data_IF_316558155835
#
_entry.id   IF_316558155835
#
_cell.length_a   1.000
_cell.length_b   1.000
_cell.length_c   1.000
_cell.angle_alpha   90.00
_cell.angle_beta   90.00
_cell.angle_gamma   90.00
#
_symmetry.space_group_name_H-M   'P 1'
#
loop_
_entity.id
_entity.type
_entity.pdbx_description
1 polymer ?
#
# COMPACT_ATOMS: atom_id res chain seq x y z
N UNK A 1 -15.47 -10.48 -15.61
CA UNK A 1 -15.45 -9.35 -16.61
C UNK A 1 -16.44 -8.30 -15.21
N UNK A 2 -15.78 -7.92 -14.44
CA UNK A 2 -16.60 -6.98 -13.83
C UNK A 2 -15.43 -5.61 -13.55
N UNK A 3 -15.03 -5.16 -14.74
CA UNK A 3 -13.94 -3.32 -14.52
C UNK A 3 -15.72 -2.91 -13.43
N UNK A 4 -14.84 -2.50 -12.31
CA UNK A 4 -15.71 -1.30 -11.88
C UNK A 4 -14.66 0.10 -11.48
N UNK A 5 -15.19 1.09 -12.43
CA UNK A 5 -14.82 2.69 -11.93
C UNK A 5 -14.96 3.32 -10.31
N UNK A 6 -13.69 3.17 -10.16
CA UNK A 6 -14.68 3.52 -8.59
C UNK A 6 -14.87 4.99 -8.06
N UNK A 7 -15.73 5.25 -7.54
CA UNK A 7 -16.16 6.47 -6.98
C UNK A 7 -16.62 7.15 -5.65
N UNK A 8 -17.08 8.11 -5.36
CA UNK A 8 -17.30 8.51 -3.93
C UNK A 8 -18.20 7.14 -3.13
N UNK A 9 -18.70 6.92 -3.56
CA UNK A 9 -19.79 6.08 -3.33
C UNK A 9 -19.51 4.50 -3.32
N UNK A 10 -18.34 4.26 -3.43
CA UNK A 10 -17.33 2.96 -3.39
C UNK A 10 -16.43 3.08 -2.18
N UNK A 11 -16.00 4.56 -1.75
CA UNK A 11 -15.24 4.51 -0.76
C UNK A 11 -16.25 4.12 1.02
N UNK A 12 -16.94 4.41 1.36
CA UNK A 12 -17.59 3.87 2.46
C UNK A 12 -17.93 2.44 2.29
N UNK A 13 -18.36 1.89 1.53
CA UNK A 13 -18.35 0.60 1.86
C UNK A 13 -16.97 -0.20 1.39
N UNK A 14 -16.29 0.20 0.37
CA UNK A 14 -14.48 -0.25 0.61
C UNK A 14 -13.78 -0.66 1.93
N UNK A 15 -14.39 0.95 2.81
CA UNK A 15 -13.66 1.14 4.40
C UNK A 15 -14.11 0.12 5.23
N UNK A 16 -15.53 0.19 5.45
CA UNK A 16 -16.37 -0.39 6.56
C UNK A 16 -16.22 -1.96 5.81
N UNK A 17 -15.96 -2.27 4.65
CA UNK A 17 -15.33 -3.80 4.60
C UNK A 17 -14.45 -4.17 4.97
N UNK A 18 -13.41 -3.72 4.72
CA UNK A 18 -12.12 -3.40 5.30
C UNK A 18 -12.07 -3.39 6.23
N UNK A 19 -12.31 -2.91 7.25
CA UNK A 19 -12.40 -2.86 8.54
C UNK A 19 -12.95 -4.41 9.09
N UNK A 20 -14.02 -4.80 8.91
CA UNK A 20 -14.70 -5.82 9.07
C UNK A 20 -13.59 -7.05 8.70
N UNK A 21 -13.12 -6.94 7.31
CA UNK A 21 -12.14 -8.55 6.97
C UNK A 21 -10.81 -8.05 7.68
N UNK A 22 -10.52 -6.68 7.97
CA UNK A 22 -9.02 -6.57 8.73
C UNK A 22 -8.85 -7.23 10.02
N UNK A 23 -10.00 -7.87 10.85
CA UNK A 23 -10.22 -8.22 12.09
C UNK A 23 -9.19 -7.50 13.18
N UNK A 24 -9.87 -6.40 13.21
CA UNK A 24 -8.97 -5.21 14.23
C UNK A 24 -7.64 -4.27 13.52
N UNK A 25 -7.17 -5.00 12.67
CA UNK A 25 -6.06 -4.33 11.90
C UNK A 25 -5.54 -3.29 10.74
N UNK A 26 -5.31 -2.48 10.20
CA UNK A 26 -5.01 -2.65 8.93
C UNK A 26 -5.32 -0.50 8.26
N UNK A 27 -5.33 -0.04 9.72
CA UNK A 27 -5.35 1.57 9.75
C UNK A 27 -6.42 1.74 10.31
N UNK A 28 -7.06 3.14 10.27
CA UNK A 28 -8.35 3.66 10.76
C UNK A 28 -9.62 3.57 9.79
N UNK A 29 -10.46 4.13 9.99
CA UNK A 29 -11.70 4.15 9.37
C UNK A 29 -11.54 5.43 8.54
N UNK A 30 -10.95 6.75 9.77
CA UNK A 30 -10.72 8.25 9.13
C UNK A 30 -9.57 8.29 7.64
N UNK A 31 -8.45 7.56 8.21
CA UNK A 31 -7.96 7.45 6.60
C UNK A 31 -8.12 7.27 6.00
N UNK A 32 -8.74 5.94 5.78
CA UNK A 32 -9.27 5.41 4.67
C UNK A 32 -10.07 5.74 4.32
N UNK A 33 -11.09 6.83 4.54
CA UNK A 33 -12.02 7.51 4.13
C UNK A 33 -11.32 8.94 3.29
N UNK A 34 -10.43 9.62 3.86
CA UNK A 34 -9.23 10.18 3.56
C UNK A 34 -8.38 10.12 2.35
N UNK A 35 -7.95 9.22 2.69
CA UNK A 35 -7.51 8.48 1.01
C UNK A 35 -7.98 7.89 0.38
N UNK A 36 -9.25 7.58 0.06
CA UNK A 36 -10.51 6.81 -0.64
C UNK A 36 -10.81 8.02 -1.45
N UNK A 37 -10.90 9.21 -0.60
CA UNK A 37 -11.84 10.75 -1.24
C UNK A 37 -10.48 11.22 -1.53
N UNK A 38 -9.65 11.60 -1.94
CA UNK A 38 -8.50 11.86 -2.46
C UNK A 38 -8.04 11.15 -3.83
N UNK A 39 -8.10 9.55 -3.54
CA UNK A 39 -7.96 9.51 -4.94
C UNK A 39 -8.73 9.30 -5.92
N UNK A 40 -10.24 9.59 -6.28
CA UNK A 40 -11.54 9.80 -6.49
C UNK A 40 -11.51 11.47 -7.01
N UNK A 41 -11.12 11.89 -6.41
CA UNK A 41 -10.94 13.92 -6.84
C UNK A 41 -10.05 13.72 -7.58
N UNK A 42 -8.70 13.11 -7.80
CA UNK A 42 -7.85 13.32 -8.71
C UNK A 42 -8.01 12.34 -9.88
N UNK A 43 -8.69 10.73 -9.74
CA UNK A 43 -9.04 10.19 -10.78
C UNK A 43 -10.14 9.81 -10.92
N UNK A 44 -10.46 8.29 -11.51
CA UNK A 44 -11.20 7.24 -11.28
C UNK A 44 -10.44 6.32 -11.38
N UNK A 45 -9.93 4.96 -10.27
CA UNK A 45 -9.19 3.98 -10.44
C UNK A 45 -10.31 3.31 -11.19
N UNK A 46 -9.84 2.24 -11.75
CA UNK A 46 -10.26 0.80 -12.26
C UNK A 46 -9.87 -0.38 -11.25
N UNK A 47 -11.02 -0.73 -10.55
CA UNK A 47 -10.99 -1.97 -9.50
C UNK A 47 -11.44 -2.83 -11.11
N UNK A 48 -10.24 -4.36 -10.95
CA UNK A 48 -10.66 -5.47 -12.19
C UNK A 48 -10.40 -6.57 -11.35
N UNK A 49 -10.67 -7.48 -11.77
CA UNK A 49 -10.83 -8.76 -10.85
C UNK A 49 -9.02 -9.88 -12.06
N UNK A 50 -8.63 -10.63 -11.18
CA UNK A 50 -7.47 -11.20 -10.96
C UNK A 50 -7.31 -11.72 -13.03
N UNK A 51 -8.73 -12.14 -13.47
CA UNK A 51 -8.97 -13.26 -14.45
C UNK A 51 -8.94 -12.33 -15.77
N UNK A 52 -8.81 -10.78 -15.31
CA UNK A 52 -8.59 -9.46 -16.74
C UNK A 52 -7.47 -9.64 -17.11
N UNK A 53 -6.32 -10.21 -16.20
CA UNK A 53 -5.41 -10.28 -16.42
C UNK A 53 -4.07 -11.27 -16.91
N UNK A 54 -2.76 -10.96 -17.73
CA UNK A 54 -2.40 -12.26 -18.14
C UNK A 54 -1.60 -12.76 -17.14
N UNK A 55 -1.35 -14.30 -17.79
CA UNK A 55 -0.90 -15.21 -16.86
C UNK A 55 0.35 -14.64 -15.87
N UNK A 56 0.98 -13.82 -16.49
CA UNK A 56 2.18 -13.50 -16.41
C UNK A 56 2.59 -11.83 -15.78
N UNK A 57 1.86 -11.09 -15.66
CA UNK A 57 1.50 -10.15 -15.25
C UNK A 57 2.48 -9.84 -14.19
N UNK A 58 2.80 -8.17 -13.98
CA UNK A 58 3.73 -7.81 -12.75
C UNK A 58 2.99 -7.33 -12.50
N UNK A 59 2.35 -7.59 -11.26
CA UNK A 59 1.84 -7.09 -10.29
C UNK A 59 2.92 -5.97 -9.06
N UNK A 60 2.64 -4.71 -8.30
CA UNK A 60 2.39 -4.27 -7.22
C UNK A 60 1.82 -4.44 -6.38
N UNK A 61 2.62 -4.73 -5.09
CA UNK A 61 2.02 -4.55 -3.93
C UNK A 61 1.74 -3.38 -3.04
N UNK A 62 1.04 -2.35 -3.11
CA UNK A 62 0.80 -1.16 -2.38
C UNK A 62 0.69 -1.14 -0.88
N UNK A 63 1.67 -1.07 0.03
CA UNK A 63 1.37 -1.20 1.25
C UNK A 63 2.20 0.28 2.35
N UNK A 64 1.13 0.80 3.30
CA UNK A 64 1.29 1.57 4.45
C UNK A 64 2.29 1.33 5.74
N UNK A 65 3.61 1.70 5.61
CA UNK A 65 3.81 0.77 6.78
C UNK A 65 4.36 2.27 7.84
N UNK A 66 3.66 2.67 9.39
CA UNK A 66 3.87 3.56 10.12
C UNK A 66 3.95 3.14 11.45
N UNK A 67 4.17 4.38 12.58
CA UNK A 67 3.83 3.71 14.07
C UNK A 67 2.67 4.46 14.21
N UNK A 68 1.44 3.73 14.49
CA UNK A 68 0.25 4.44 14.78
C UNK A 68 0.41 5.32 15.91
N UNK A 69 1.46 4.80 16.99
CA UNK A 69 1.33 5.72 18.05
C UNK A 69 2.33 7.03 18.21
N UNK A 70 2.95 7.11 17.07
CA UNK A 70 3.48 8.44 16.82
C UNK A 70 2.79 9.29 16.68
N UNK A 71 3.61 10.37 17.18
CA UNK A 71 2.44 11.83 17.48
C UNK A 71 2.52 12.64 16.25
N UNK A 72 3.64 12.27 15.25
CA UNK A 72 3.46 12.28 14.31
C UNK A 72 3.83 11.35 12.62
N UNK A 73 2.74 11.74 11.52
CA UNK A 73 2.70 10.68 10.62
C UNK A 73 3.48 11.66 9.63
N UNK A 74 4.42 11.29 8.77
CA UNK A 74 5.31 11.62 7.80
C UNK A 74 5.38 11.68 6.51
N UNK A 75 4.37 10.40 6.13
CA UNK A 75 4.39 9.93 4.93
C UNK A 75 3.19 11.06 4.32
N UNK A 76 3.42 11.34 3.15
CA UNK A 76 1.99 12.47 2.53
C UNK A 76 2.00 11.68 1.52
N UNK A 77 1.12 11.76 0.77
CA UNK A 77 0.04 11.35 -0.56
C UNK A 77 1.50 11.12 -2.10
N UNK A 78 2.01 12.04 -1.78
CA UNK A 78 3.31 12.37 -3.11
C UNK A 78 4.39 11.54 -2.62
N UNK A 79 4.39 11.11 -1.58
CA UNK A 79 5.34 10.34 -1.01
C UNK A 79 5.23 8.58 -2.11
N UNK A 80 4.04 8.22 -1.64
CA UNK A 80 3.24 6.98 -2.33
C UNK A 80 3.53 6.59 -4.11
N UNK A 81 3.65 8.33 -4.26
CA UNK A 81 3.56 8.49 -5.91
C UNK A 81 4.63 8.18 -6.39
N UNK A 82 5.26 8.76 -5.58
CA UNK A 82 7.01 8.35 -5.85
C UNK A 82 7.60 7.29 -5.26
N UNK A 83 7.04 6.34 -4.69
CA UNK A 83 7.59 5.01 -4.81
C UNK A 83 6.82 4.42 -5.67
N UNK A 84 5.93 4.53 -6.19
CA UNK A 84 5.21 3.70 -7.34
C UNK A 84 6.46 4.22 -8.79
N UNK A 85 6.53 5.50 -8.82
CA UNK A 85 7.30 5.64 -9.86
C UNK A 85 8.96 5.33 -9.89
N UNK A 86 9.75 4.73 -8.55
CA UNK A 86 10.41 4.17 -8.46
C UNK A 86 10.90 2.76 -8.79
N UNK A 87 9.78 2.29 -8.20
CA UNK A 87 9.50 0.86 -8.79
C UNK A 87 9.46 0.33 -10.55
N UNK A 88 8.40 1.29 -10.78
CA UNK A 88 8.40 1.47 -12.33
C UNK A 88 9.59 1.88 -13.05
N UNK A 89 10.26 2.49 -12.20
CA UNK A 89 11.88 2.48 -13.27
C UNK A 89 12.76 1.56 -12.73
N UNK A 90 12.63 0.68 -11.69
CA UNK A 90 13.43 -0.68 -11.55
C UNK A 90 12.59 -1.85 -11.74
N UNK A 91 11.46 -1.79 -12.56
CA UNK A 91 10.93 -2.67 -12.97
C UNK A 91 11.36 -3.42 -14.46
N UNK A 92 11.60 -4.45 -14.48
CA UNK A 92 12.39 -5.09 -15.92
C UNK A 92 10.74 -5.18 -16.84
N UNK A 93 9.40 -5.57 -16.35
CA UNK A 93 8.31 -5.07 -17.44
C UNK A 93 7.06 -4.14 -16.92
N UNK A 94 6.25 -3.88 -17.54
CA UNK A 94 5.90 -2.75 -17.73
C UNK A 94 4.38 -2.84 -15.46
N UNK A 95 3.94 -2.67 -14.73
CA UNK A 95 3.19 -2.61 -13.80
C UNK A 95 1.71 -2.71 -14.58
N UNK A 96 1.55 -4.04 -14.67
CA UNK A 96 -0.02 -4.47 -14.66
C UNK A 96 -1.48 -3.98 -14.17
N UNK A 97 -0.64 -3.83 -12.63
CA UNK A 97 -1.81 -3.86 -11.70
C UNK A 97 -1.20 -3.33 -10.34
N UNK A 98 -2.47 -2.75 -9.22
CA UNK A 98 -1.57 -2.73 -8.25
C UNK A 98 -2.86 -3.61 -6.79
N UNK A 99 -2.01 -4.30 -6.43
CA UNK A 99 -3.03 -4.86 -5.09
C UNK A 99 -2.72 -4.53 -3.67
N UNK A 100 -3.60 -4.38 -2.59
CA UNK A 100 -3.48 -4.17 -1.48
C UNK A 100 -2.88 -5.19 -1.06
N UNK A 101 -1.40 -4.62 0.38
CA UNK A 101 -1.02 -5.85 1.08
C UNK A 101 -1.93 -6.54 2.14
N UNK A 102 -2.88 -6.00 2.04
CA UNK A 102 -3.79 -6.59 3.17
C UNK A 102 -4.99 -5.89 3.35
N UNK A 103 -6.22 -7.06 3.87
CA UNK A 103 -7.42 -5.79 4.28
C UNK A 103 -7.08 -5.08 4.98
N UNK A 104 -8.02 -3.84 5.27
CA UNK A 104 -8.45 -2.60 7.00
C UNK A 104 -8.72 -1.66 6.32
N UNK A 105 -9.44 -0.87 7.53
CA UNK A 105 -10.46 0.22 7.21
C UNK A 105 -9.44 1.36 5.76
N UNK A 106 -7.89 1.67 6.39
CA UNK A 106 -7.34 2.55 5.36
C UNK A 106 -6.47 1.29 4.53
N UNK A 107 -6.45 0.09 4.70
CA UNK A 107 -5.12 -0.88 3.80
C UNK A 107 -6.01 -1.26 2.79
N UNK A 108 -7.37 -1.54 2.30
CA UNK A 108 -8.06 -1.83 1.26
C UNK A 108 -8.35 -0.74 0.44
N UNK A 109 -8.34 0.52 0.72
CA UNK A 109 -7.87 1.56 -0.19
C UNK A 109 -6.12 1.70 -0.86
N UNK A 110 -5.36 0.91 -0.33
CA UNK A 110 -4.24 1.25 -0.45
C UNK A 110 -3.67 1.16 -1.97
N UNK A 111 -3.15 1.71 -2.72
CA UNK A 111 -3.06 1.67 -4.29
C UNK A 111 -4.19 2.57 -4.89
N UNK A 112 -4.99 2.90 -4.13
CA UNK A 112 -5.95 3.55 -5.14
C UNK A 112 -5.74 4.50 -5.61
N UNK A 113 -5.06 5.78 -4.77
CA UNK A 113 -4.34 7.24 -5.15
C UNK A 113 -3.19 6.41 -6.31
N UNK A 114 -2.23 6.11 -6.11
CA UNK A 114 -1.41 5.65 -7.63
C UNK A 114 -2.45 5.21 -8.69
N UNK A 115 -3.10 4.09 -8.48
CA UNK A 115 -4.17 4.14 -9.57
C UNK A 115 -4.70 5.04 -10.14
N UNK A 116 -5.08 5.90 -9.32
CA UNK A 116 -5.88 7.39 -9.74
C UNK A 116 -5.25 8.01 -11.07
N UNK A 117 -3.81 8.64 -10.61
CA UNK A 117 -2.68 9.64 -10.91
C UNK A 117 -1.74 8.70 -12.09
N UNK A 118 -1.68 7.11 -12.32
CA UNK A 118 -0.95 6.48 -12.72
C UNK A 118 -1.63 5.76 -14.34
N UNK A 119 -2.83 5.63 -13.95
CA UNK A 119 -4.27 4.87 -14.70
C UNK A 119 -3.63 3.23 -14.63
N UNK A 120 -3.09 2.82 -13.65
CA UNK A 120 -3.13 1.43 -13.70
C UNK A 120 -3.76 1.04 -12.76
N UNK A 121 -4.49 -0.16 -13.18
CA UNK A 121 -5.88 -0.32 -12.07
C UNK A 121 -5.18 -1.51 -10.87
N UNK A 122 -6.43 -1.24 -10.43
CA UNK A 122 -6.53 -1.70 -9.02
C UNK A 122 -7.07 -3.24 -8.64
N UNK A 123 -6.04 -4.33 -8.51
CA UNK A 123 -6.66 -5.97 -8.80
C UNK A 123 -7.21 -5.96 -7.71
N UNK A 124 -8.33 -6.80 -7.38
CA UNK A 124 -9.37 -7.19 -6.57
C UNK A 124 -8.90 -8.94 -5.94
N UNK A 125 -7.23 -8.45 -5.54
CA UNK A 125 -6.81 -9.34 -4.83
C UNK A 125 -5.63 -9.10 -3.74
N UNK A 126 -6.60 -8.50 -2.85
CA UNK A 126 -5.64 -8.11 -1.56
C UNK A 126 -5.08 -9.64 -0.35
N UNK A 127 -3.64 -9.23 -0.72
CA UNK A 127 -2.91 -10.46 -0.49
C UNK A 127 -3.17 -11.67 0.52
N UNK A 128 -3.57 -11.32 2.11
CA UNK A 128 -3.68 -12.21 2.79
C UNK A 128 -5.47 -12.03 3.63
N UNK A 129 -6.10 -11.38 2.64
CA UNK A 129 -7.33 -11.18 2.92
C UNK A 129 -8.26 -10.20 4.00
N UNK A 130 -6.74 -10.53 4.96
CA UNK A 130 -7.07 -9.64 6.86
C UNK A 130 -5.72 -9.05 7.06
N UNK A 131 -5.90 -8.21 7.84
CA UNK A 131 -4.82 -7.38 8.28
C UNK A 131 -3.47 -8.08 9.57
N UNK A 132 -2.12 -7.43 8.84
CA UNK A 132 -1.32 -8.52 9.58
C UNK A 132 -0.22 -7.33 10.73
N UNK A 133 0.39 -7.80 11.60
CA UNK A 133 1.49 -6.79 12.36
C UNK A 133 2.74 -6.44 11.48
N UNK A 134 2.73 -7.35 10.18
CA UNK A 134 4.16 -7.44 9.40
C UNK A 134 4.31 -7.01 8.26
N UNK A 135 4.73 -6.55 7.29
CA UNK A 135 4.91 -6.22 6.20
C UNK A 135 5.44 -7.78 5.19
N UNK A 136 6.05 -8.30 5.41
CA UNK A 136 6.56 -9.95 5.26
C UNK A 136 5.38 -10.58 4.77
N UNK A 137 3.92 -10.56 5.51
CA UNK A 137 3.62 -11.16 5.00
C UNK A 137 2.72 -10.97 4.20
N UNK A 138 2.09 -9.69 4.25
CA UNK A 138 1.70 -8.95 2.57
C UNK A 138 2.74 -8.99 1.64
N UNK A 139 3.78 -9.47 1.52
CA UNK A 139 4.57 -9.02 0.73
C UNK A 139 4.59 -10.73 -0.39
N UNK A 140 3.80 -11.47 -0.11
CA UNK A 140 3.51 -13.13 -0.06
C UNK A 140 4.78 -13.99 -0.38
N UNK A 141 5.36 -13.83 0.61
CA UNK A 141 6.27 -14.82 0.48
C UNK A 141 7.92 -14.35 -0.66
N UNK A 142 7.87 -13.00 -1.13
CA UNK A 142 8.72 -12.54 -2.04
C UNK A 142 9.95 -12.51 -1.66
N UNK A 143 10.40 -12.37 -0.58
CA UNK A 143 11.56 -12.74 -0.25
C UNK A 143 12.15 -13.83 0.10
N UNK A 144 11.46 -15.28 -0.10
CA UNK A 144 11.90 -16.52 -0.13
C UNK A 144 12.61 -16.65 -1.36
N UNK A 145 12.00 -15.91 -2.57
CA UNK A 145 12.59 -16.01 -3.77
C UNK A 145 13.40 -15.73 -4.49
N UNK A 146 14.99 -16.19 -5.25
CA UNK A 146 15.80 -16.01 -5.80
C UNK A 146 15.73 -14.60 -6.87
N UNK A 147 16.72 -13.67 -6.44
CA UNK A 147 16.48 -12.79 -7.19
C UNK A 147 15.81 -11.40 -6.68
N UNK A 148 14.77 -11.89 -5.54
CA UNK A 148 13.73 -10.73 -4.62
C UNK A 148 14.47 -9.39 -3.97
N UNK A 149 15.87 -9.69 -3.95
CA UNK A 149 15.84 -8.67 -3.38
C UNK A 149 16.34 -8.98 -1.79
N UNK A 150 16.24 -10.20 -1.52
CA UNK A 150 16.13 -10.17 0.21
C UNK A 150 17.33 -10.92 0.63
N UNK A 151 18.26 -9.67 0.51
CA UNK A 151 19.06 -9.80 1.82
C UNK A 151 18.55 -9.70 2.89
N UNK A 152 19.07 -10.09 3.99
CA UNK A 152 18.73 -10.70 5.56
C UNK A 152 18.05 -8.68 5.70
N UNK A 153 17.07 -8.79 6.67
CA UNK A 153 16.06 -7.10 7.15
C UNK A 153 17.67 -6.38 7.67
N UNK A 154 17.17 -4.99 7.08
CA UNK A 154 18.56 -4.56 7.56
C UNK A 154 18.76 -4.40 8.77
N UNK A 155 19.21 -4.89 9.60
CA UNK A 155 19.64 -4.33 10.83
C UNK A 155 19.85 -2.89 11.05
N UNK A 156 18.61 -1.85 10.88
CA UNK A 156 18.39 -0.55 11.09
C UNK A 156 19.50 -0.70 12.44
N UNK A 157 20.80 -0.06 12.65
CA UNK A 157 21.11 0.74 14.03
C UNK A 157 20.15 2.13 13.81
N UNK A 158 19.32 2.11 14.19
CA UNK A 158 18.66 3.59 14.70
C UNK A 158 19.62 4.19 15.66
N UNK A 159 20.53 4.57 15.56
CA UNK A 159 21.52 4.75 16.21
C UNK A 159 20.64 6.31 17.07
N UNK A 160 20.40 6.54 18.11
CA UNK A 160 19.66 7.70 18.69
C UNK A 160 21.18 8.96 18.20
N UNK A 161 20.38 9.80 17.65
CA UNK A 161 21.91 11.10 17.22
C UNK A 161 22.13 11.38 18.77
N UNK A 162 23.10 11.02 18.95
CA UNK A 162 23.80 11.38 20.41
C UNK A 162 23.82 13.20 20.33
N UNK A 163 23.00 13.92 20.90
CA UNK A 163 23.28 15.14 21.53
C UNK A 163 25.17 15.24 22.13
N UNK A 164 26.02 16.52 21.22
CA UNK A 164 27.25 16.49 22.15
C UNK A 164 27.11 16.57 23.58
N UNK A 165 27.75 15.53 24.34
CA UNK A 165 27.95 16.32 25.55
C UNK A 165 28.59 17.52 25.67
N UNK A 166 28.24 18.63 26.44
CA UNK A 166 28.74 19.83 26.69
C UNK A 166 29.25 19.28 27.79
N UNK A 167 30.90 19.98 28.03
CA UNK A 167 32.06 19.59 28.98
C UNK A 167 31.43 20.95 29.35
N UNK A 168 30.99 20.78 30.81
CA UNK A 168 30.67 22.16 31.56
C UNK A 168 32.51 22.58 32.20
N UNK A 169 33.03 23.37 32.26
CA UNK A 169 34.39 23.94 32.87
C UNK A 169 34.35 23.12 34.60
#
# INVERSE_FOLDING_TARGET
MSRVLLDRSHIEPAVLGGALLGGGGGGWITDGTDWGTLAVSLGAPALITVDELPGDALLVTAAGVGAPASPGRFARPVDFLRALELVMEAAHAPIAGIIANENGAAATVNGWLQAAVFGIPVVDAPCNGRAHPSGLLGAMGLHRRPGSGGSAPPRSPCRPRGRPARRRP
#
